data_IF_190788320798
#
_entry.id   IF_190788320798
#
_cell.length_a   1.000
_cell.length_b   1.000
_cell.length_c   1.000
_cell.angle_alpha   90.00
_cell.angle_beta   90.00
_cell.angle_gamma   90.00
#
_symmetry.space_group_name_H-M   'P 1'
#
loop_
_entity.id
_entity.type
_entity.pdbx_description
1 polymer ?
#
# COMPACT_ATOMS: atom_id res chain seq x y z
N UNK A 1 -11.28 5.46 -31.97
CA UNK A 1 -11.34 6.26 -31.28
C UNK A 1 -10.79 6.30 -30.25
N UNK A 2 -9.92 7.21 -29.54
CA UNK A 2 -9.36 7.54 -28.44
C UNK A 2 -10.16 7.56 -27.57
N UNK A 3 -10.22 6.12 -26.74
CA UNK A 3 -11.58 6.18 -25.37
C UNK A 3 -11.15 7.03 -24.35
N UNK A 4 -11.74 7.98 -23.95
CA UNK A 4 -11.32 8.72 -22.80
C UNK A 4 -10.41 8.54 -21.98
N UNK A 5 -11.27 7.10 -21.58
CA UNK A 5 -10.71 5.75 -20.28
C UNK A 5 -8.95 6.21 -20.28
N UNK A 6 -8.76 5.63 -21.37
CA UNK A 6 -6.95 6.16 -21.19
C UNK A 6 -5.71 7.01 -20.72
N UNK A 7 -6.46 8.21 -21.49
CA UNK A 7 -5.92 9.45 -21.67
C UNK A 7 -6.16 9.22 -19.59
N UNK A 8 -7.69 9.08 -18.76
CA UNK A 8 -7.64 9.32 -17.36
C UNK A 8 -6.63 7.98 -16.62
N UNK A 9 -6.78 7.49 -17.22
CA UNK A 9 -6.02 6.36 -16.66
C UNK A 9 -4.27 6.64 -16.36
N UNK A 10 -3.55 7.60 -17.51
CA UNK A 10 -2.35 7.74 -17.79
C UNK A 10 -2.27 8.99 -16.86
N UNK A 11 -3.23 9.65 -16.89
CA UNK A 11 -2.99 10.85 -15.49
C UNK A 11 -3.01 10.53 -14.36
N UNK A 12 -3.80 9.87 -14.27
CA UNK A 12 -3.86 8.89 -13.21
C UNK A 12 -2.95 8.38 -12.63
N UNK A 13 -2.29 7.46 -13.25
CA UNK A 13 -0.68 6.75 -13.04
C UNK A 13 0.37 7.52 -13.26
N UNK A 14 0.13 8.79 -13.56
CA UNK A 14 1.47 9.97 -13.37
C UNK A 14 1.52 10.47 -12.24
N UNK A 15 0.29 11.07 -11.99
CA UNK A 15 -0.21 11.47 -10.02
C UNK A 15 0.35 10.71 -9.27
N UNK A 16 -0.19 9.46 -9.53
CA UNK A 16 0.03 7.99 -8.46
C UNK A 16 1.82 8.28 -8.24
N UNK A 17 2.22 8.31 -9.65
CA UNK A 17 3.72 7.49 -9.40
C UNK A 17 4.68 8.74 -8.55
N UNK A 18 3.87 10.27 -8.67
CA UNK A 18 4.74 10.96 -8.38
C UNK A 18 3.87 11.25 -6.96
N UNK A 19 3.22 11.20 -6.31
CA UNK A 19 2.74 10.85 -5.19
C UNK A 19 3.69 9.50 -4.31
N UNK A 20 4.05 8.65 -4.84
CA UNK A 20 4.65 7.29 -4.42
C UNK A 20 6.13 8.48 -4.74
N UNK A 21 6.27 9.36 -5.64
CA UNK A 21 8.24 9.78 -5.48
C UNK A 21 8.17 10.64 -4.22
N UNK A 22 6.94 11.88 -4.26
CA UNK A 22 7.07 12.50 -3.05
C UNK A 22 7.21 12.30 -1.65
N UNK A 23 6.67 10.92 -1.81
CA UNK A 23 6.43 9.90 0.08
C UNK A 23 7.75 8.93 -0.06
N UNK A 24 8.19 8.92 -0.96
CA UNK A 24 9.73 7.87 -0.93
C UNK A 24 10.65 9.45 -1.11
N UNK A 25 10.86 10.37 -1.52
CA UNK A 25 11.45 11.83 -0.87
C UNK A 25 11.40 12.50 0.74
N UNK A 26 10.21 11.80 1.46
CA UNK A 26 10.59 12.11 2.77
C UNK A 26 10.74 11.17 4.06
N UNK A 27 11.56 10.25 3.48
CA UNK A 27 12.20 9.15 4.20
C UNK A 27 11.35 8.74 5.12
N UNK A 28 9.88 8.70 5.23
CA UNK A 28 9.11 8.29 6.13
C UNK A 28 8.92 6.49 5.85
N UNK A 29 9.58 5.89 4.69
CA UNK A 29 8.58 4.82 4.49
C UNK A 29 10.21 4.14 3.59
N UNK A 30 10.44 2.89 4.06
CA UNK A 30 11.68 1.96 4.36
C UNK A 30 12.34 1.65 2.45
N UNK A 31 12.90 1.33 2.05
CA UNK A 31 13.36 1.41 0.58
C UNK A 31 12.45 0.36 -0.22
N UNK A 32 12.64 -0.97 0.43
CA UNK A 32 11.26 -1.62 -0.02
C UNK A 32 9.99 -1.55 0.42
N UNK A 33 9.10 -0.65 0.70
CA UNK A 33 7.85 -0.18 0.60
C UNK A 33 7.55 0.44 -0.95
N UNK A 34 8.41 1.36 -1.14
CA UNK A 34 8.37 2.08 -2.22
C UNK A 34 8.90 1.88 -3.57
N UNK A 35 9.62 0.51 -3.59
CA UNK A 35 9.98 -0.20 -4.83
C UNK A 35 8.60 -1.24 -4.76
N UNK A 36 7.84 -1.82 -3.55
CA UNK A 36 6.53 -2.18 -3.75
C UNK A 36 5.33 -1.65 -4.64
N UNK A 37 5.44 -0.21 -3.96
CA UNK A 37 4.45 1.10 -4.56
C UNK A 37 4.62 1.49 -6.03
N UNK A 38 6.26 1.24 -6.49
CA UNK A 38 5.75 1.47 -7.41
C UNK A 38 6.05 0.64 -8.51
N UNK A 39 5.87 -0.83 -8.19
CA UNK A 39 5.63 -1.76 -9.14
C UNK A 39 4.10 -1.87 -8.69
N UNK A 40 3.54 -1.64 -8.44
CA UNK A 40 2.05 -1.75 -7.90
C UNK A 40 1.55 -0.69 -9.31
N UNK A 41 2.09 0.25 -9.09
CA UNK A 41 1.57 1.44 -10.12
C UNK A 41 2.03 1.22 -11.63
N UNK A 42 3.50 0.93 -11.47
CA UNK A 42 3.69 0.09 -13.25
C UNK A 42 3.05 -1.03 -13.85
N UNK A 43 2.18 -1.78 -12.93
CA UNK A 43 1.42 -2.95 -13.09
C UNK A 43 0.06 -2.11 -13.92
N UNK A 44 -0.54 -1.22 -13.15
CA UNK A 44 -1.46 -0.28 -13.03
C UNK A 44 -1.53 0.10 -14.74
N UNK A 45 -0.26 0.74 -15.01
CA UNK A 45 0.33 1.15 -16.28
C UNK A 45 -0.29 0.68 -17.33
N UNK A 46 0.34 -0.48 -16.99
CA UNK A 46 0.33 -1.74 -18.18
C UNK A 46 -0.57 -2.47 -18.04
N UNK A 47 -1.44 -2.74 -17.47
CA UNK A 47 -3.46 -2.51 -17.79
C UNK A 47 -4.11 -1.67 -18.43
N UNK A 48 -3.64 -0.32 -18.31
CA UNK A 48 -4.39 0.58 -18.95
C UNK A 48 -4.26 0.79 -20.32
N UNK A 49 -2.82 0.59 -20.63
CA UNK A 49 -2.16 0.66 -21.80
C UNK A 49 -2.50 -0.64 -22.91
N UNK A 50 -3.26 -1.61 -22.38
CA UNK A 50 -3.85 -2.54 -23.10
C UNK A 50 -4.96 -2.87 -22.99
N UNK A 51 -5.79 -2.24 -23.86
CA UNK A 51 -6.95 -2.72 -23.53
C UNK A 51 -7.74 -3.37 -24.53
N UNK A 52 -6.71 -3.25 -25.57
CA UNK A 52 -7.14 -4.51 -26.42
C UNK A 52 -6.20 -6.06 -26.96
N UNK A 53 -5.52 -6.36 -26.25
CA UNK A 53 -4.93 -7.73 -26.32
C UNK A 53 -5.72 -8.30 -25.23
N UNK A 54 -5.88 -7.71 -24.01
CA UNK A 54 -6.56 -8.27 -22.90
C UNK A 54 -8.07 -8.60 -23.49
N UNK A 55 -8.64 -8.33 -24.29
CA UNK A 55 -10.05 -8.71 -25.42
C UNK A 55 -9.60 -10.02 -25.82
N UNK A 56 -8.21 -9.97 -26.58
CA UNK A 56 -7.99 -11.43 -27.00
C UNK A 56 -7.57 -12.81 -26.42
N UNK A 57 -7.23 -12.32 -25.27
CA UNK A 57 -6.82 -13.21 -24.01
C UNK A 57 -7.89 -13.90 -23.73
N UNK A 58 -9.20 -12.68 -23.36
CA UNK A 58 -10.65 -13.16 -22.61
C UNK A 58 -11.45 -14.32 -23.68
N UNK A 59 -11.30 -13.92 -24.96
CA UNK A 59 -12.23 -14.90 -25.74
C UNK A 59 -11.50 -16.20 -25.69
N UNK A 60 -10.54 -16.45 -24.54
CA UNK A 60 -10.39 -17.86 -24.97
C UNK A 60 -10.79 -18.10 -23.10
N UNK A 61 -10.91 -17.45 -22.48
CA UNK A 61 -11.71 -17.46 -20.75
C UNK A 61 -12.98 -17.77 -20.77
N UNK A 62 -13.93 -17.28 -21.50
CA UNK A 62 -15.12 -16.87 -21.82
C UNK A 62 -15.81 -16.06 -20.52
N UNK A 63 -14.96 -14.57 -20.49
CA UNK A 63 -15.04 -13.91 -19.54
C UNK A 63 -16.35 -12.70 -20.09
N UNK A 64 -17.27 -12.40 -19.83
CA UNK A 64 -17.80 -11.65 -20.49
C UNK A 64 -17.46 -10.50 -20.53
N UNK A 65 -16.97 -9.76 -19.80
CA UNK A 65 -16.30 -8.57 -19.22
C UNK A 65 -14.64 -8.83 -18.35
N UNK A 66 -13.57 -8.02 -19.27
CA UNK A 66 -11.97 -7.99 -19.25
C UNK A 66 -11.87 -6.96 -17.29
N UNK A 67 -13.73 -6.06 -17.59
CA UNK A 67 -13.09 -5.12 -16.55
C UNK A 67 -13.79 -6.08 -14.85
N UNK A 68 -14.50 -6.85 -15.26
CA UNK A 68 -15.35 -7.48 -13.72
C UNK A 68 -13.58 -8.23 -13.22
N UNK A 69 -12.88 -9.08 -14.02
CA UNK A 69 -11.81 -9.72 -13.46
C UNK A 69 -10.40 -8.67 -12.88
N UNK A 70 -10.36 -7.48 -13.59
CA UNK A 70 -9.41 -6.19 -13.08
C UNK A 70 -10.01 -5.59 -11.82
N UNK A 71 -10.88 -5.42 -11.64
CA UNK A 71 -12.03 -4.93 -10.01
C UNK A 71 -11.56 -6.19 -9.24
N UNK A 72 -12.27 -7.44 -9.69
CA UNK A 72 -12.51 -8.56 -8.53
C UNK A 72 -10.26 -8.68 -8.21
N UNK A 73 -9.71 -9.04 -8.81
CA UNK A 73 -8.10 -8.44 -8.66
C UNK A 73 -7.77 -7.69 -7.77
N UNK A 74 -8.39 -6.00 -8.06
CA UNK A 74 -7.50 -5.05 -7.22
C UNK A 74 -8.88 -5.45 -5.77
N UNK A 75 -10.17 -5.46 -6.13
CA UNK A 75 -10.41 -5.41 -4.50
C UNK A 75 -9.52 -6.71 -3.83
N UNK A 76 -9.32 -7.73 -4.39
CA UNK A 76 -8.21 -8.43 -3.62
C UNK A 76 -6.84 -8.16 -2.98
N UNK A 77 -6.76 -7.39 -3.76
CA UNK A 77 -5.36 -6.69 -3.93
C UNK A 77 -4.86 -5.68 -2.54
N UNK A 78 -6.51 -5.10 -2.97
CA UNK A 78 -6.81 -3.53 -1.63
C UNK A 78 -6.75 -4.59 -0.50
N UNK A 79 -7.87 -5.23 -0.32
CA UNK A 79 -7.65 -6.25 0.98
C UNK A 79 -6.14 -6.94 1.54
N UNK A 80 -5.65 -7.28 0.51
CA UNK A 80 -4.28 -7.98 0.93
C UNK A 80 -3.29 -6.25 1.54
N UNK A 81 -3.45 -5.20 1.09
CA UNK A 81 -3.17 -4.34 1.21
C UNK A 81 -3.34 -3.60 2.33
N UNK A 82 -4.62 -3.95 3.18
CA UNK A 82 -4.73 -3.53 4.04
C UNK A 82 -4.88 -4.52 5.37
N UNK A 83 -4.80 -5.57 4.93
CA UNK A 83 -4.35 -6.32 6.36
C UNK A 83 -3.33 -6.42 6.47
N UNK A 84 -2.09 -6.62 5.77
CA UNK A 84 -0.41 -6.11 5.91
C UNK A 84 -0.56 -4.77 6.42
N UNK A 85 -1.48 -4.13 6.30
CA UNK A 85 -1.06 -2.64 7.17
C UNK A 85 -1.61 -2.77 8.66
N UNK A 86 -2.72 -3.38 8.99
CA UNK A 86 -3.64 -3.64 10.27
C UNK A 86 -2.36 -4.65 11.03
N UNK A 87 -1.59 -5.79 10.54
CA UNK A 87 -1.04 -6.48 10.73
C UNK A 87 0.18 -5.84 11.36
N UNK A 88 0.85 -5.03 10.96
CA UNK A 88 1.82 -3.40 11.20
C UNK A 88 1.36 -2.64 12.35
N UNK A 89 0.61 -2.10 11.81
CA UNK A 89 -0.14 -1.04 12.79
C UNK A 89 -0.26 -1.71 14.12
N UNK A 90 -0.99 -3.13 14.59
CA UNK A 90 -0.86 -3.86 15.70
C UNK A 90 0.08 -4.06 15.81
N UNK A 91 1.31 -4.94 15.50
CA UNK A 91 2.58 -5.10 16.03
C UNK A 91 3.35 -4.03 16.73
N UNK A 92 3.22 -2.31 15.74
CA UNK A 92 3.64 -1.13 16.01
C UNK A 92 3.30 -0.83 17.66
N UNK A 93 1.87 -1.23 18.10
CA UNK A 93 0.86 -0.91 18.97
C UNK A 93 1.63 -1.46 20.15
N UNK A 94 1.58 -2.95 20.25
CA UNK A 94 2.16 -3.73 21.06
C UNK A 94 3.80 -3.17 21.55
N UNK A 95 4.74 -2.71 20.50
CA UNK A 95 5.88 -2.32 20.59
C UNK A 95 5.74 -1.13 22.00
N UNK A 96 5.04 -0.43 21.20
CA UNK A 96 4.74 1.28 21.75
C UNK A 96 4.41 1.21 23.13
N UNK A 97 2.94 -0.28 23.73
CA UNK A 97 2.48 -0.41 25.13
C UNK A 97 3.69 -0.82 25.90
N UNK A 98 4.38 -1.93 25.71
CA UNK A 98 5.72 -2.60 26.03
C UNK A 98 7.04 -1.47 26.32
N UNK A 99 7.20 -0.35 25.66
CA UNK A 99 7.44 0.75 25.76
C UNK A 99 7.24 1.63 26.48
N UNK A 100 6.13 2.03 26.83
CA UNK A 100 5.38 2.92 27.82
C UNK A 100 5.46 2.25 29.34
N UNK A 101 4.99 0.75 29.12
CA UNK A 101 5.09 -0.09 30.79
C UNK A 101 6.74 -0.20 31.16
N UNK A 102 7.69 -0.19 30.48
CA UNK A 102 8.88 0.02 30.82
C UNK A 102 9.37 1.46 31.37
N UNK A 103 8.94 2.04 30.92
CA UNK A 103 9.40 3.83 31.17
C UNK A 103 8.39 4.06 32.49
N UNK A 104 7.29 3.25 32.76
CA UNK A 104 6.14 3.50 33.71
C UNK A 104 7.06 2.66 34.90
N UNK A 105 7.25 1.52 34.34
CA UNK A 105 8.38 1.15 36.06
C UNK A 105 9.27 1.68 36.30
N UNK A 106 10.73 1.90 35.55
CA UNK A 106 11.58 2.64 35.78
C UNK A 106 11.08 4.15 36.38
N UNK A 107 10.68 4.74 36.24
CA UNK A 107 10.39 6.14 36.90
C UNK A 107 9.54 5.31 38.07
N UNK A 108 8.44 4.84 38.37
CA UNK A 108 8.23 4.45 39.79
C UNK A 108 9.74 3.75 40.62
N UNK A 109 10.67 2.76 39.81
CA UNK A 109 11.67 2.42 40.40
C UNK A 109 12.55 3.84 41.34
N UNK A 110 12.45 4.24 39.89
CA UNK A 110 13.76 5.85 40.50
C UNK A 110 12.86 6.91 41.73
N UNK A 111 11.76 7.07 42.02
CA UNK A 111 11.10 7.40 42.87
C UNK A 111 10.97 6.97 44.14
N UNK A 112 11.43 5.83 44.75
CA UNK A 112 11.68 4.79 45.34
C UNK A 112 12.63 5.41 46.18
N UNK A 113 13.90 5.21 45.73
CA UNK A 113 14.99 5.06 45.97
C UNK A 113 15.46 6.36 45.94
N UNK A 114 14.54 7.43 45.83
CA UNK A 114 14.81 8.47 46.50
C UNK A 114 13.90 9.13 47.54
N UNK A 115 13.20 8.09 48.33
CA UNK A 115 12.87 8.38 49.46
C UNK A 115 13.60 7.15 50.43
N UNK A 116 14.47 6.58 50.49
CA UNK A 116 15.03 5.96 51.10
C UNK A 116 16.96 6.27 51.40
N UNK A 117 16.88 7.70 50.60
CA UNK A 117 18.15 8.33 50.44
C UNK A 117 17.72 9.79 51.62
#
# INVERSE_FOLDING_TARGET
MINGIAIIGIFFALFMGYYTFIKFKRKEITTNQSVFWGLVWTSIIIVVLIPGKISDFLDQFQIARALDLIVVLGIVFLLAVTFYLFVRVNKLKNKLNDLVESLAIKKAQKNENSFCA
#
